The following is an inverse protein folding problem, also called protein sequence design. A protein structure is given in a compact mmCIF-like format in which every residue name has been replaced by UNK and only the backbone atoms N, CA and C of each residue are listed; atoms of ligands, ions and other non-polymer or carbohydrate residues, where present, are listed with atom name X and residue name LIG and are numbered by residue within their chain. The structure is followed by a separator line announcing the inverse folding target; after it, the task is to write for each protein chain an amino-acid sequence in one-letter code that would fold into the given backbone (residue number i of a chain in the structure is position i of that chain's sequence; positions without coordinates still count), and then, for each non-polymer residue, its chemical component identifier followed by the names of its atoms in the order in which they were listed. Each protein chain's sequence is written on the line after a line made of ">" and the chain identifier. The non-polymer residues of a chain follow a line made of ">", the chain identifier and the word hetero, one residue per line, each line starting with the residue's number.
data_IF_191657234500
#
_entry.id   IF_191657234500
#
_cell.length_a   1.000
_cell.length_b   1.000
_cell.length_c   1.000
_cell.angle_alpha   90.00
_cell.angle_beta   90.00
_cell.angle_gamma   90.00
#
_symmetry.space_group_name_H-M   'P 1'
#
loop_
_entity.id
_entity.type
_entity.pdbx_description
1 polymer ?
#
# COMPACT_ATOMS: atom_id res chain seq x y z
N UNK A 1 -1.23 15.33 3.21
CA UNK A 1 -0.59 14.95 3.72
C UNK A 1 -1.17 13.37 4.33
N UNK A 2 0.11 12.34 4.28
CA UNK A 2 0.01 11.10 4.42
C UNK A 2 0.27 10.90 5.88
N UNK A 3 -0.19 10.37 6.86
CA UNK A 3 0.45 10.23 8.87
C UNK A 3 0.70 8.92 8.41
N UNK A 4 1.77 8.44 9.60
CA UNK A 4 1.77 7.19 10.29
C UNK A 4 0.86 5.85 10.06
N UNK A 5 -0.58 7.06 10.35
CA UNK A 5 -1.09 5.49 10.95
C UNK A 5 -1.60 5.02 9.67
N UNK A 6 -1.48 6.27 8.87
CA UNK A 6 -2.32 5.92 6.86
C UNK A 6 -1.42 4.93 6.50
N UNK A 7 0.04 4.96 6.31
CA UNK A 7 1.10 4.42 6.23
C UNK A 7 0.72 2.94 7.08
N UNK A 8 0.50 3.14 7.86
CA UNK A 8 0.07 1.51 8.57
C UNK A 8 -0.82 0.52 8.12
N UNK A 9 -1.67 0.93 8.04
CA UNK A 9 -2.94 0.62 7.42
C UNK A 9 -2.87 -0.30 6.12
N UNK A 10 -2.41 0.50 5.86
CA UNK A 10 -1.56 0.20 3.84
C UNK A 10 -0.94 -0.90 3.87
N UNK A 11 0.25 -1.13 4.86
CA UNK A 11 1.26 -1.88 4.94
C UNK A 11 0.30 -3.12 5.36
N UNK A 12 -0.79 -3.37 6.38
CA UNK A 12 -1.20 -4.03 6.56
C UNK A 12 -2.05 -4.56 5.76
N UNK A 13 -2.96 -3.74 5.13
CA UNK A 13 -3.73 -4.48 3.98
C UNK A 13 -2.61 -4.67 3.01
N UNK A 14 -1.85 -4.70 2.70
CA UNK A 14 -1.34 -5.30 1.76
C UNK A 14 -0.43 -6.62 2.11
N UNK A 15 -0.07 -6.47 3.69
CA UNK A 15 0.21 -7.86 4.07
C UNK A 15 -1.15 -9.46 3.78
N UNK A 16 -1.92 -8.59 3.94
CA UNK A 16 -3.56 -9.76 4.33
C UNK A 16 -4.02 -9.87 3.11
N UNK A 17 -3.31 -8.91 1.97
CA UNK A 17 -4.12 -9.44 0.33
C UNK A 17 -3.05 -10.07 -0.44
N UNK A 18 -3.72 -11.09 -1.51
CA UNK A 18 -2.47 -11.28 -2.53
C UNK A 18 -2.04 -10.32 -3.43
N UNK A 19 -3.24 -9.50 -4.34
CA UNK A 19 -2.22 -9.00 -4.84
C UNK A 19 -2.78 -7.08 -4.85
N UNK A 20 -2.23 -6.28 -5.40
CA UNK A 20 -2.06 -4.52 -4.99
C UNK A 20 -3.90 -4.01 -5.37
N UNK A 21 -4.25 -5.35 -6.53
CA UNK A 21 -5.15 -4.88 -7.07
C UNK A 21 -6.39 -5.06 -5.74
N UNK A 22 -6.21 -6.04 -5.02
CA UNK A 22 -7.38 -6.59 -3.55
C UNK A 22 -6.81 -5.76 -2.99
N UNK A 23 -5.44 -5.27 -2.68
CA UNK A 23 -5.67 -4.11 -1.01
C UNK A 23 -6.08 -3.15 -1.65
N UNK A 24 -5.85 -2.48 -2.73
CA UNK A 24 -6.87 -1.10 -3.10
C UNK A 24 -8.35 -1.06 -3.00
N UNK A 25 -8.71 -2.58 -3.47
CA UNK A 25 -10.33 -2.47 -3.01
C UNK A 25 -11.17 -2.58 -1.97
N UNK A 26 -9.66 -3.42 -0.67
CA UNK A 26 -10.00 -3.09 0.50
C UNK A 26 -9.73 -1.82 1.14
N UNK A 27 -9.26 -1.05 0.61
CA UNK A 27 -9.00 0.18 1.11
C UNK A 27 -9.81 1.43 0.43
N UNK A 28 -10.43 1.00 -0.25
CA UNK A 28 -11.51 1.67 -1.66
C UNK A 28 -10.54 3.21 -1.91
N UNK A 29 -9.65 2.26 -2.57
CA UNK A 29 -9.14 3.53 -3.74
C UNK A 29 -8.45 2.81 -5.07
N UNK A 30 -8.34 3.15 -5.91
CA UNK A 30 -7.96 2.84 -7.06
C UNK A 30 -6.28 2.09 -7.12
N UNK A 31 -5.93 1.34 -8.11
CA UNK A 31 -4.94 0.64 -8.28
C UNK A 31 -3.61 1.29 -8.11
N UNK A 32 -4.12 2.34 -9.52
CA UNK A 32 -3.14 4.07 -9.50
C UNK A 32 -3.02 4.61 -8.45
N UNK A 33 -4.00 5.35 -7.25
CA UNK A 33 -3.77 5.85 -6.39
C UNK A 33 -2.82 4.98 -5.11
N UNK A 34 -3.22 3.36 -5.23
CA UNK A 34 -2.41 3.10 -4.19
C UNK A 34 -1.30 2.65 -4.39
N UNK A 35 -0.63 2.73 -5.71
CA UNK A 35 0.76 2.63 -6.43
C UNK A 35 1.72 4.25 -6.31
N UNK A 36 0.58 4.82 -6.09
CA UNK A 36 1.24 6.50 -5.92
C UNK A 36 1.67 6.34 -4.35
N UNK A 37 0.51 6.25 -4.02
CA UNK A 37 1.13 6.27 -1.97
C UNK A 37 2.00 5.02 -1.56
N UNK A 38 2.70 4.03 -2.63
CA UNK A 38 3.63 3.15 -1.98
C UNK A 38 4.99 3.76 -2.40
N UNK A 39 5.02 4.39 -3.40
CA UNK A 39 5.58 5.33 -4.19
C UNK A 39 6.43 6.27 -3.23
N UNK A 40 5.23 7.19 -2.32
CA UNK A 40 5.66 7.69 -1.67
C UNK A 40 6.48 7.24 -0.15
N UNK A 41 5.53 6.16 0.09
CA UNK A 41 5.76 5.79 1.24
C UNK A 41 7.49 5.10 1.14
N UNK A 42 8.06 4.81 0.54
CA UNK A 42 8.99 4.20 -0.15
C UNK A 42 10.04 5.81 -0.13
N UNK A 43 9.55 6.91 -0.42
CA UNK A 43 10.16 7.87 -0.28
C UNK A 43 10.71 8.32 0.95
N UNK A 44 10.23 8.16 2.17
CA UNK A 44 9.93 8.57 3.61
C UNK A 44 10.80 7.22 4.47
N UNK A 45 11.54 6.45 3.48
CA UNK A 45 12.61 5.42 3.66
C UNK A 45 11.41 4.01 4.62
N UNK A 46 9.89 3.76 4.30
CA UNK A 46 9.08 2.91 5.17
C UNK A 46 9.27 1.76 4.25
N UNK A 47 9.18 0.59 4.82
CA UNK A 47 9.40 -0.72 3.83
C UNK A 47 7.83 -1.40 3.72
N UNK A 48 7.98 -1.35 2.50
CA UNK A 48 6.51 -2.14 2.03
C UNK A 48 6.72 -3.55 1.65
N UNK A 49 6.05 -4.62 1.77
CA UNK A 49 5.52 -6.12 1.07
C UNK A 49 5.28 -5.63 -0.07
N UNK A 50 6.39 -6.72 -0.85
CA UNK A 50 6.35 -6.95 -2.28
C UNK A 50 6.23 -8.50 -2.61
N UNK A 51 4.85 -8.66 -2.27
CA UNK A 51 4.63 -10.40 -2.16
C UNK A 51 3.85 -10.49 -3.26
N UNK A 52 3.86 -9.08 -4.20
CA UNK A 52 2.02 -9.90 -5.28
C UNK A 52 3.29 -9.72 -6.00
N UNK A 53 4.77 -9.60 -6.37
CA UNK A 53 5.67 -9.74 -7.26
C UNK A 53 5.44 -11.30 -8.01
N UNK A 54 4.94 -11.99 -7.75
CA UNK A 54 4.79 -13.84 -8.53
C UNK A 54 3.85 -13.01 -10.00
#
# INVERSE_FOLDING_TARGET
>A
AMDANEFRIIVETIKNTRTRKEAADVLGISQRTLRYKIARMREKGISVPKRQSA
#
